data_IF_990639737712
#
_entry.id   IF_990639737712
#
_cell.length_a   1.000
_cell.length_b   1.000
_cell.length_c   1.000
_cell.angle_alpha   90.00
_cell.angle_beta   90.00
_cell.angle_gamma   90.00
#
_symmetry.space_group_name_H-M   'P 1'
#
loop_
_entity.id
_entity.type
_entity.pdbx_description
1 polymer ?
#
# COMPACT_ATOMS: atom_id res chain seq x y z
N UNK A 1 -7.71 -6.88 -7.35
CA UNK A 1 -7.44 -6.19 -7.70
C UNK A 1 -7.65 -4.69 -7.75
N UNK A 2 -6.44 -3.90 -7.21
CA UNK A 2 -6.44 -2.44 -6.28
C UNK A 2 -5.85 -1.48 -7.38
N UNK A 3 -6.61 -0.16 -7.71
CA UNK A 3 -5.89 1.17 -8.55
C UNK A 3 -5.89 1.89 -7.46
N UNK A 4 -5.33 3.35 -8.50
CA UNK A 4 -4.18 4.19 -7.72
C UNK A 4 -6.27 5.04 -7.37
N UNK A 5 -7.32 5.05 -8.22
CA UNK A 5 -8.24 5.50 -7.46
C UNK A 5 -8.99 4.61 -6.06
N UNK A 6 -9.01 3.72 -5.82
CA UNK A 6 -9.67 2.78 -4.83
C UNK A 6 -8.06 2.88 -3.78
N UNK A 7 -7.37 3.31 -3.75
CA UNK A 7 -6.55 3.81 -2.85
C UNK A 7 -7.06 5.20 -2.30
N UNK A 8 -6.83 5.99 -3.01
CA UNK A 8 -7.51 7.41 -2.78
C UNK A 8 -8.79 7.64 -2.12
N UNK A 9 -9.77 6.74 -2.71
CA UNK A 9 -11.03 6.93 -2.63
C UNK A 9 -11.10 6.33 -0.49
N UNK A 10 -10.20 5.26 -0.63
CA UNK A 10 -10.00 4.84 0.97
C UNK A 10 -9.64 5.38 1.73
N UNK A 11 -8.28 5.84 1.82
CA UNK A 11 -7.57 7.36 2.32
C UNK A 11 -8.71 9.08 2.71
N UNK A 12 -9.44 8.61 1.83
CA UNK A 12 -10.58 9.73 1.78
C UNK A 12 -11.47 8.95 2.94
N UNK A 13 -11.88 7.92 3.12
CA UNK A 13 -12.91 7.43 3.63
C UNK A 13 -12.45 7.34 5.17
N UNK A 14 -11.41 6.80 5.41
CA UNK A 14 -10.57 5.81 6.68
C UNK A 14 -10.10 7.09 7.39
N UNK A 15 -9.39 7.91 6.73
CA UNK A 15 -7.93 9.20 7.63
C UNK A 15 -9.02 10.38 7.39
N UNK A 16 -9.43 11.17 6.10
CA UNK A 16 -10.16 12.16 5.61
C UNK A 16 -8.76 12.92 5.53
N UNK A 17 -8.65 13.59 5.82
CA UNK A 17 -7.52 15.01 6.05
C UNK A 17 -6.46 14.40 6.47
N UNK A 18 -6.23 13.41 7.69
CA UNK A 18 -4.83 13.17 8.63
C UNK A 18 -3.55 12.96 7.30
N UNK A 19 -2.95 13.55 6.87
CA UNK A 19 -1.91 13.44 6.02
C UNK A 19 -0.38 12.90 6.71
N UNK A 20 -0.51 13.04 8.43
CA UNK A 20 0.43 12.53 9.27
C UNK A 20 0.72 11.34 9.37
N UNK A 21 -0.79 10.08 8.73
CA UNK A 21 -0.50 8.97 8.80
C UNK A 21 0.35 8.30 8.17
N UNK A 22 1.27 7.48 8.67
CA UNK A 22 2.79 6.66 7.89
C UNK A 22 2.01 5.58 6.79
N UNK A 23 2.80 5.33 5.95
CA UNK A 23 2.27 4.88 4.94
C UNK A 23 3.27 3.00 5.26
N UNK A 24 2.76 1.99 6.06
CA UNK A 24 3.19 0.68 5.84
C UNK A 24 2.67 -0.35 5.01
N UNK A 25 2.91 -1.80 4.93
CA UNK A 25 2.72 -2.87 4.49
C UNK A 25 1.94 -3.98 5.74
N UNK A 26 1.10 -3.87 5.02
CA UNK A 26 0.37 -5.10 6.26
C UNK A 26 0.77 -6.51 5.74
N UNK A 27 1.09 -7.79 6.03
CA UNK A 27 1.52 -8.95 5.40
C UNK A 27 0.45 -9.96 6.11
N UNK A 28 -0.38 -10.85 5.02
CA UNK A 28 -1.40 -11.69 5.35
C UNK A 28 -0.55 -12.83 4.97
N UNK A 29 -1.27 -14.05 5.79
CA UNK A 29 -0.84 -15.31 5.14
C UNK A 29 -2.11 -16.27 5.38
N UNK A 30 -2.32 -17.76 4.54
CA UNK A 30 -3.30 -18.43 4.86
C UNK A 30 -2.94 -19.01 6.12
N UNK A 31 -4.65 -19.50 7.17
CA UNK A 31 -4.18 -20.25 8.48
C UNK A 31 -3.83 -21.50 8.15
N UNK A 32 -2.71 -22.19 8.95
CA UNK A 32 -3.02 -23.35 8.41
C UNK A 32 -3.82 -24.74 8.74
N UNK A 33 -4.68 -24.21 9.76
CA UNK A 33 -5.63 -24.34 9.62
C UNK A 33 -7.08 -24.33 9.50
N UNK A 34 -7.21 -23.23 8.71
CA UNK A 34 -8.31 -22.96 7.99
C UNK A 34 -8.05 -22.33 6.88
N UNK A 35 -7.95 -22.93 4.86
CA UNK A 35 -6.70 -21.72 4.49
C UNK A 35 -8.17 -20.94 3.98
N UNK A 36 -9.39 -20.75 4.10
CA UNK A 36 -10.33 -19.71 3.57
C UNK A 36 -9.86 -18.51 4.66
N UNK A 37 -8.75 -18.60 5.43
CA UNK A 37 -9.10 -17.28 6.58
C UNK A 37 -7.64 -16.72 6.69
N UNK A 38 -7.15 -15.41 6.36
CA UNK A 38 -5.89 -14.84 6.36
C UNK A 38 -5.68 -14.53 7.87
N UNK A 39 -4.53 -15.41 7.82
CA UNK A 39 -3.95 -13.93 9.75
C UNK A 39 -3.12 -13.56 9.23
N UNK A 40 -2.78 -12.12 10.26
CA UNK A 40 -1.84 -11.57 10.06
C UNK A 40 -0.69 -11.89 10.59
N UNK A 41 0.02 -11.86 9.95
CA UNK A 41 1.81 -12.18 9.42
C UNK A 41 2.94 -10.85 9.94
N UNK A 42 2.16 -9.57 10.28
CA UNK A 42 3.16 -8.75 10.51
C UNK A 42 3.52 -7.23 10.09
N UNK A 43 4.47 -6.82 10.14
CA UNK A 43 4.26 -5.27 9.13
C UNK A 43 5.78 -4.83 8.62
N UNK A 44 5.80 -4.35 7.35
CA UNK A 44 6.89 -3.89 7.13
C UNK A 44 6.94 -2.61 7.00
N UNK A 45 7.78 -1.77 7.28
CA UNK A 45 7.69 -0.22 6.63
C UNK A 45 8.02 -0.18 5.37
N UNK A 46 7.19 0.65 4.65
CA UNK A 46 6.78 1.07 3.41
C UNK A 46 8.02 2.13 2.78
N UNK A 47 9.05 1.84 1.73
CA UNK A 47 10.27 2.71 2.15
C UNK A 47 10.52 3.50 0.63
N UNK A 48 9.83 3.81 -0.38
CA UNK A 48 9.66 4.43 -1.44
C UNK A 48 8.36 3.88 -2.28
N UNK A 49 7.85 4.76 -3.36
CA UNK A 49 6.88 4.07 -4.45
C UNK A 49 7.82 4.39 -5.93
N UNK A 50 7.64 3.91 -7.01
CA UNK A 50 7.49 4.24 -8.45
C UNK A 50 6.41 4.42 -9.16
N UNK A 51 6.29 4.84 -10.10
CA UNK A 51 5.33 4.63 -11.55
C UNK A 51 5.80 4.16 -12.05
N UNK A 52 5.26 2.79 -13.00
CA UNK A 52 5.91 2.34 -14.04
C UNK A 52 4.83 2.71 -15.16
N UNK A 53 5.00 3.53 -15.88
CA UNK A 53 4.28 4.08 -17.27
C UNK A 53 3.99 2.89 -17.87
N UNK A 54 4.90 1.61 -18.53
CA UNK A 54 4.61 0.92 -19.59
C UNK A 54 3.85 -0.29 -19.33
N UNK A 55 4.07 -0.38 -18.06
CA UNK A 55 2.82 -1.11 -17.04
C UNK A 55 1.82 -0.82 -16.49
N UNK A 56 1.80 0.96 -16.03
CA UNK A 56 0.25 0.96 -16.23
C UNK A 56 0.51 0.29 -14.41
N UNK A 57 1.17 0.39 -13.52
CA UNK A 57 1.55 0.32 -12.55
C UNK A 57 2.28 1.58 -11.67
N UNK A 58 1.47 2.04 -10.08
CA UNK A 58 2.16 2.05 -9.04
C UNK A 58 3.33 0.71 -8.24
N UNK A 59 3.80 1.29 -8.00
CA UNK A 59 4.73 0.26 -7.25
C UNK A 59 5.15 0.34 -5.90
N UNK A 60 4.80 -0.17 -4.52
CA UNK A 60 5.38 0.43 -3.82
C UNK A 60 6.39 -1.04 -3.39
N UNK A 61 8.04 -0.18 -2.78
CA UNK A 61 9.15 -1.07 -2.53
C UNK A 61 9.02 -0.83 -0.94
N UNK A 62 9.46 -2.18 -0.29
CA UNK A 62 10.30 -2.35 0.87
C UNK A 62 11.60 -2.96 0.80
N UNK A 63 12.36 -2.04 0.84
CA UNK A 63 13.76 -2.05 0.26
C UNK A 63 14.87 -2.68 1.54
N UNK A 64 14.17 -2.37 2.84
CA UNK A 64 15.27 -2.60 3.95
C UNK A 64 15.74 -1.48 4.55
N UNK A 65 15.35 -0.35 3.86
CA UNK A 65 16.26 1.12 4.32
C UNK A 65 14.84 1.22 5.61
N UNK A 66 15.43 2.60 6.38
CA UNK A 66 14.72 2.83 7.52
C UNK A 66 13.86 4.30 7.00
N UNK A 67 14.08 4.69 5.82
CA UNK A 67 12.93 5.70 5.46
C UNK A 67 11.48 5.30 5.34
N UNK A 68 10.83 6.29 5.58
CA UNK A 68 9.41 6.10 5.07
C UNK A 68 8.60 7.47 4.97
N UNK A 69 7.68 7.36 4.56
CA UNK A 69 6.96 8.73 3.72
C UNK A 69 5.31 8.34 4.61
N UNK A 70 5.07 9.75 4.28
CA UNK A 70 3.53 9.95 5.04
C UNK A 70 2.54 9.41 3.75
N UNK A 71 1.18 9.91 3.80
CA UNK A 71 0.14 9.57 3.37
C UNK A 71 0.09 10.86 3.39
N UNK A 72 0.25 12.21 3.50
CA UNK A 72 0.37 13.39 2.74
C UNK A 72 1.27 13.36 1.39
N UNK A 73 2.62 12.66 1.54
CA UNK A 73 3.48 12.73 0.66
C UNK A 73 3.18 11.89 -0.94
N UNK A 74 2.03 10.81 -0.53
CA UNK A 74 1.84 9.98 -1.28
C UNK A 74 0.90 10.72 -2.09
N UNK A 75 -0.34 11.19 -1.40
CA UNK A 75 -1.54 11.73 -1.91
C UNK A 75 -1.57 13.28 -3.08
N UNK A 76 -0.49 13.96 -2.30
CA UNK A 76 0.13 15.35 -3.44
C UNK A 76 0.03 14.76 -4.38
N UNK A 77 1.32 14.28 -4.31
CA UNK A 77 1.56 14.12 -6.33
C UNK A 77 0.57 13.07 -6.82
N UNK A 78 -0.21 12.30 -6.44
CA UNK A 78 -1.40 11.43 -7.33
C UNK A 78 -2.52 12.09 -7.80
N UNK A 79 -2.86 13.50 -6.53
CA UNK A 79 -3.87 14.31 -6.92
C UNK A 79 -3.89 15.65 -8.33
N UNK A 80 -2.13 15.67 -8.56
CA UNK A 80 -1.93 16.84 -9.10
C UNK A 80 -1.43 16.14 -10.98
N UNK A 81 -1.22 14.47 -10.91
CA UNK A 81 -1.42 13.83 -11.66
C UNK A 81 -2.37 13.55 -12.68
N UNK A 82 -2.00 13.03 -13.93
CA UNK A 82 -2.85 12.76 -15.54
C UNK A 82 -4.12 11.73 -14.78
N UNK A 83 -5.14 12.27 -14.94
CA UNK A 83 -6.32 11.08 -14.53
C UNK A 83 -6.35 9.52 -15.15
N UNK A 84 -5.55 9.51 -16.07
CA UNK A 84 -5.51 8.40 -16.41
C UNK A 84 -4.93 7.52 -15.96
N UNK A 85 -4.17 8.22 -15.28
CA UNK A 85 -3.38 7.15 -14.11
C UNK A 85 -4.27 7.00 -12.88
N UNK A 86 -5.21 6.99 -12.42
CA UNK A 86 -6.37 7.10 -11.26
C UNK A 86 -6.63 5.30 -11.87
N UNK A 87 -6.63 4.43 -12.78
CA UNK A 87 -6.37 3.05 -13.54
C UNK A 87 -5.48 2.50 -13.30
N UNK A 88 -3.98 3.05 -12.65
CA UNK A 88 -3.02 2.43 -12.82
C UNK A 88 -3.29 1.23 -11.70
N UNK A 89 -2.71 0.36 -11.98
CA UNK A 89 -2.80 -1.03 -10.53
C UNK A 89 -1.89 -0.93 -9.60
N UNK A 90 -1.80 -1.02 -8.49
CA UNK A 90 -1.08 -0.92 -7.20
C UNK A 90 -0.40 -2.53 -7.23
N UNK A 91 0.83 -2.28 -6.92
CA UNK A 91 1.91 -3.86 -6.86
C UNK A 91 2.40 -3.25 -5.89
N UNK A 92 3.17 -4.11 -5.36
CA UNK A 92 4.53 -3.74 -4.01
C UNK A 92 5.66 -5.25 -4.07
N UNK A 93 6.84 -4.55 -4.14
CA UNK A 93 7.71 -5.28 -4.22
C UNK A 93 8.28 -5.66 -2.54
N UNK A 94 8.99 -6.65 -1.89
CA UNK A 94 9.27 -7.04 -0.61
C UNK A 94 10.97 -7.42 -1.10
N UNK A 95 11.84 -6.61 -1.06
CA UNK A 95 12.80 -6.71 -1.19
C UNK A 95 13.26 -7.52 -2.21
N UNK A 96 14.17 -8.98 -2.35
CA UNK A 96 14.14 -9.76 -3.33
C UNK A 96 13.45 -10.91 -2.93
N UNK A 97 12.59 -11.16 -2.16
CA UNK A 97 11.91 -12.48 -1.55
C UNK A 97 10.23 -12.42 -2.51
N UNK A 98 9.39 -11.30 -2.52
CA UNK A 98 8.79 -10.96 -3.26
C UNK A 98 8.74 -9.93 -4.07
N UNK A 99 8.53 -10.33 -5.08
CA UNK A 99 8.05 -9.39 -6.17
C UNK A 99 6.32 -9.16 -6.93
N UNK A 100 6.15 -8.05 -7.60
CA UNK A 100 5.05 -8.05 -7.87
C UNK A 100 3.60 -8.38 -7.09
N UNK A 101 3.18 -8.42 -6.26
CA UNK A 101 2.32 -8.38 -5.45
C UNK A 101 1.45 -7.75 -5.29
N UNK A 102 0.00 -7.85 -5.28
CA UNK A 102 -1.24 -7.47 -5.82
C UNK A 102 -1.05 -6.88 -3.67
N UNK A 103 -1.88 -5.30 -4.28
CA UNK A 103 -2.84 -5.31 -2.52
C UNK A 103 -3.88 -5.74 -2.94
N UNK A 104 -3.91 -6.41 -1.76
CA UNK A 104 -5.42 -7.14 -1.51
C UNK A 104 -6.46 -5.86 -0.63
N UNK A 105 -6.32 -5.43 0.04
CA UNK A 105 -7.11 -4.66 0.64
C UNK A 105 -5.92 -3.45 1.59
N UNK A 106 -7.43 -2.18 1.98
CA UNK A 106 -6.61 -1.25 2.75
C UNK A 106 -6.71 -1.23 4.28
N UNK A 107 -6.35 -0.59 5.37
CA UNK A 107 -6.31 -0.48 6.74
C UNK A 107 -6.03 0.35 7.51
N UNK A 108 -5.89 0.87 8.88
CA UNK A 108 -5.93 1.73 9.58
C UNK A 108 -5.42 1.53 11.16
N UNK A 109 -4.46 2.46 11.56
CA UNK A 109 -4.49 1.52 12.75
C UNK A 109 -3.86 3.03 13.58
N UNK A 110 -5.43 3.45 14.08
CA UNK A 110 -5.30 5.09 14.47
C UNK A 110 -4.39 5.33 15.57
N UNK A 111 -4.14 4.36 16.84
CA UNK A 111 -3.32 4.86 17.75
C UNK A 111 -1.73 5.12 17.41
N UNK A 112 -1.18 4.21 16.10
CA UNK A 112 -0.06 4.65 16.15
C UNK A 112 0.21 5.47 14.67
N UNK A 113 -1.15 6.37 14.22
CA UNK A 113 -1.23 6.47 12.97
C UNK A 113 -0.84 6.52 11.90
N UNK A 114 -0.94 4.75 11.53
CA UNK A 114 -0.58 4.26 10.16
C UNK A 114 -1.88 3.61 9.18
N UNK A 115 -1.15 3.99 7.94
CA UNK A 115 -2.04 3.36 7.20
C UNK A 115 -1.58 2.08 6.80
N UNK A 116 -2.26 1.41 6.27
CA UNK A 116 -2.05 -0.02 5.85
C UNK A 116 -2.06 -0.53 4.17
N UNK A 117 -1.25 -0.74 3.71
CA UNK A 117 -1.55 -1.55 2.96
C UNK A 117 -1.05 -3.04 2.71
N UNK A 118 -2.56 -3.64 2.70
CA UNK A 118 -1.90 -5.29 3.08
C UNK A 118 -1.80 -6.08 1.73
N UNK A 119 -0.98 -6.79 1.90
CA UNK A 119 -0.42 -8.03 0.62
C UNK A 119 -0.50 -9.46 1.43
N UNK A 120 -0.80 -10.55 0.39
CA UNK A 120 -0.91 -11.60 0.74
C UNK A 120 0.10 -12.76 0.25
N UNK A 121 0.98 -13.12 1.41
CA UNK A 121 2.28 -13.81 1.33
C UNK A 121 2.33 -15.20 1.24
#
# INVERSE_FOLDING_TARGET
MKFIIDLIEDIREQIGNQEVYVITAGLLKEDPNNIQKLIYAGEAALNTYHIDEIKKQLIFEIDGSSTTFTVGELILPLLISDMDMMMYELRMNVNTQYSDMEIVGFGKNEEEKKYILFIKI
#
